data_IF_276520499634
#
_entry.id   IF_276520499634
#
_cell.length_a   1.000
_cell.length_b   1.000
_cell.length_c   1.000
_cell.angle_alpha   90.00
_cell.angle_beta   90.00
_cell.angle_gamma   90.00
#
_symmetry.space_group_name_H-M   'P 1'
#
loop_
_entity.id
_entity.type
_entity.pdbx_description
1 polymer ?
#
# COMPACT_ATOMS: atom_id res chain seq x y z
N UNK A 1 22.83 8.56 -0.34
CA UNK A 1 22.51 7.60 -0.63
C UNK A 1 21.60 8.21 -1.40
N UNK A 2 21.62 6.81 -2.81
CA UNK A 2 20.25 6.88 -3.95
C UNK A 2 19.12 6.10 -3.75
N UNK A 3 17.83 6.21 -3.40
CA UNK A 3 16.52 5.96 -3.28
C UNK A 3 15.61 5.91 -4.31
N UNK A 4 15.61 4.65 -4.73
CA UNK A 4 14.55 4.30 -5.53
C UNK A 4 12.95 3.30 -5.40
N UNK A 5 12.00 4.26 -5.41
CA UNK A 5 10.76 3.49 -4.93
C UNK A 5 9.73 3.24 -6.00
N UNK A 6 9.72 2.09 -6.52
CA UNK A 6 8.93 1.34 -7.12
C UNK A 6 7.99 1.04 -6.94
N UNK A 7 6.81 1.66 -7.85
CA UNK A 7 4.99 1.29 -7.60
C UNK A 7 5.16 0.02 -8.85
N UNK A 8 4.11 -0.72 -8.73
CA UNK A 8 3.49 -1.88 -9.35
C UNK A 8 2.11 -1.06 -10.45
N UNK A 9 1.34 -0.17 -9.86
CA UNK A 9 0.47 0.26 -10.65
C UNK A 9 1.23 1.63 -11.22
N UNK A 10 0.35 2.26 -12.28
CA UNK A 10 0.56 3.85 -12.76
C UNK A 10 0.06 4.79 -11.52
N UNK A 11 1.03 5.34 -11.81
CA UNK A 11 1.19 6.62 -11.15
C UNK A 11 0.52 7.74 -11.92
N UNK A 12 -0.74 8.09 -11.78
CA UNK A 12 -1.55 8.85 -12.41
C UNK A 12 -1.72 10.04 -11.29
N UNK A 13 -3.28 11.10 -11.60
CA UNK A 13 -3.53 12.54 -10.84
C UNK A 13 -4.16 11.65 -9.38
N UNK A 14 -5.36 10.40 -9.96
CA UNK A 14 -6.13 9.56 -9.12
C UNK A 14 -5.19 8.53 -8.50
N UNK A 15 -4.36 8.74 -7.37
CA UNK A 15 -3.44 8.03 -6.82
C UNK A 15 -3.97 6.61 -6.55
N UNK A 16 -4.49 5.46 -6.30
CA UNK A 16 -4.61 4.52 -5.21
C UNK A 16 -3.88 4.11 -4.23
N UNK A 17 -4.44 3.65 -3.86
CA UNK A 17 -3.81 3.49 -1.79
C UNK A 17 -2.06 3.00 -1.76
N UNK A 18 -1.82 2.32 -2.76
CA UNK A 18 -0.67 1.69 -2.61
C UNK A 18 0.12 2.89 -3.15
N UNK A 19 -0.20 3.31 -4.36
CA UNK A 19 0.37 4.62 -5.26
C UNK A 19 0.93 5.63 -3.99
N UNK A 20 -0.34 6.19 -3.12
CA UNK A 20 -0.42 6.98 -2.16
C UNK A 20 1.00 7.16 -1.53
N UNK A 21 0.96 5.67 -1.02
CA UNK A 21 2.02 5.31 0.07
C UNK A 21 3.15 5.54 -0.48
N UNK A 22 3.84 5.32 -2.07
CA UNK A 22 4.63 5.47 -2.61
C UNK A 22 4.94 7.16 -2.76
N UNK A 23 4.55 8.02 -2.75
CA UNK A 23 4.24 9.20 -3.43
C UNK A 23 4.38 10.27 -2.21
N UNK A 24 3.83 9.84 -1.43
CA UNK A 24 4.05 10.32 0.51
C UNK A 24 5.31 9.95 1.00
N UNK A 25 5.88 9.19 0.87
CA UNK A 25 6.54 8.23 1.81
C UNK A 25 8.03 9.01 1.09
N UNK A 26 8.38 8.69 -0.77
CA UNK A 26 9.42 9.19 -1.19
C UNK A 26 9.36 10.70 -1.19
N UNK A 27 8.70 11.75 -0.86
CA UNK A 27 8.28 12.96 -0.92
C UNK A 27 8.45 13.75 0.45
N UNK A 28 8.63 13.08 1.52
CA UNK A 28 9.09 13.09 2.54
C UNK A 28 11.12 12.70 3.20
N UNK A 29 10.79 11.54 2.33
CA UNK A 29 12.30 10.65 2.34
C UNK A 29 13.29 11.99 1.44
N UNK A 30 12.53 12.16 0.11
CA UNK A 30 13.42 13.28 -0.80
C UNK A 30 13.81 14.83 -0.51
N UNK A 31 13.17 14.91 1.44
CA UNK A 31 14.06 16.24 2.00
C UNK A 31 15.47 15.75 2.40
N UNK A 32 16.05 15.08 2.76
CA UNK A 32 17.51 14.07 3.07
C UNK A 32 17.72 13.56 2.23
N UNK A 33 17.20 12.56 0.96
CA UNK A 33 18.14 11.63 0.36
C UNK A 33 17.60 12.08 -1.44
N UNK A 34 18.81 11.69 -2.31
CA UNK A 34 18.16 11.68 -3.89
C UNK A 34 17.30 10.31 -3.94
N UNK A 35 16.25 10.84 -4.28
CA UNK A 35 14.59 9.83 -4.37
C UNK A 35 14.38 10.07 -5.54
N UNK A 36 14.18 8.67 -6.37
CA UNK A 36 13.44 8.78 -8.03
C UNK A 36 12.30 7.65 -7.83
N UNK A 37 11.38 8.04 -8.19
CA UNK A 37 10.02 6.94 -8.14
C UNK A 37 9.83 6.55 -9.93
N UNK A 38 10.27 5.04 -10.06
CA UNK A 38 9.77 3.95 -10.88
C UNK A 38 8.41 3.99 -11.06
N UNK A 39 7.76 3.84 -12.15
CA UNK A 39 6.37 3.56 -12.43
C UNK A 39 6.65 3.20 -14.00
N UNK A 40 5.35 2.09 -13.84
CA UNK A 40 4.88 1.15 -15.34
C UNK A 40 4.39 2.08 -16.58
N UNK A 41 3.94 3.40 -16.42
CA UNK A 41 3.51 4.41 -17.06
C UNK A 41 4.25 5.10 -18.12
N UNK A 42 4.31 5.54 -19.22
CA UNK A 42 4.60 6.65 -19.70
C UNK A 42 4.84 8.22 -19.81
N UNK A 43 3.63 8.11 -18.94
CA UNK A 43 3.30 9.78 -18.71
C UNK A 43 2.78 9.89 -17.25
N UNK A 44 3.66 9.68 -16.06
CA UNK A 44 3.54 9.48 -14.90
C UNK A 44 3.12 11.00 -14.11
N UNK A 45 2.70 11.10 -13.19
CA UNK A 45 2.36 12.45 -12.50
C UNK A 45 4.13 12.55 -12.03
N UNK A 46 4.06 14.42 -12.64
CA UNK A 46 5.27 14.59 -12.24
C UNK A 46 5.20 15.61 -10.55
N UNK A 47 6.32 15.81 -10.16
CA UNK A 47 6.96 16.46 -8.97
C UNK A 47 8.22 17.28 -9.76
N UNK A 48 8.15 18.46 -8.79
CA UNK A 48 8.92 19.26 -8.70
C UNK A 48 10.04 19.57 -7.40
N UNK A 49 9.85 18.14 -6.90
CA UNK A 49 10.76 18.18 -5.45
C UNK A 49 11.60 16.70 -5.94
N UNK A 50 11.31 15.63 -6.87
CA UNK A 50 12.14 14.78 -6.97
C UNK A 50 12.15 13.71 -8.28
N UNK A 51 12.25 12.81 -8.84
CA UNK A 51 12.47 12.49 -10.31
C UNK A 51 11.46 11.40 -9.94
N UNK A 52 10.78 11.71 -11.07
CA UNK A 52 9.87 10.24 -11.95
C UNK A 52 9.77 10.03 -13.13
N UNK A 53 9.84 8.75 -13.22
CA UNK A 53 10.33 8.15 -14.46
C UNK A 53 9.55 6.76 -14.84
N UNK A 54 9.61 6.25 -15.96
CA UNK A 54 9.11 4.92 -16.55
C UNK A 54 9.75 4.19 -16.91
N UNK A 55 9.75 2.96 -15.46
CA UNK A 55 10.90 1.91 -16.11
C UNK A 55 10.29 1.07 -16.92
N UNK A 56 9.36 0.59 -17.90
CA UNK A 56 8.96 0.33 -18.84
C UNK A 56 9.74 0.44 -20.24
N UNK A 57 9.95 -0.07 -21.16
CA UNK A 57 10.42 -0.47 -22.13
C UNK A 57 12.09 -0.53 -21.59
N UNK A 58 12.54 -1.10 -21.14
CA UNK A 58 13.81 -2.10 -20.78
C UNK A 58 14.49 -0.84 -19.58
N UNK A 59 13.82 0.35 -19.35
CA UNK A 59 15.18 1.29 -18.33
C UNK A 59 14.77 0.87 -17.19
N UNK A 60 14.23 0.22 -16.44
CA UNK A 60 14.87 -0.82 -15.29
C UNK A 60 16.13 -1.22 -14.19
N UNK A 61 17.08 -1.63 -15.60
CA UNK A 61 17.98 -2.32 -15.17
C UNK A 61 19.06 -1.07 -15.20
N UNK A 62 18.80 0.35 -15.71
CA UNK A 62 19.88 1.19 -15.15
C UNK A 62 19.34 2.08 -13.94
N UNK A 63 18.00 2.21 -14.06
CA UNK A 63 17.44 2.57 -12.84
C UNK A 63 18.06 1.77 -11.65
N UNK A 64 18.33 0.34 -11.24
CA UNK A 64 18.39 -0.30 -10.19
C UNK A 64 19.69 -0.04 -10.05
N UNK A 65 20.59 -0.01 -11.07
CA UNK A 65 22.26 0.08 -10.94
C UNK A 65 22.48 1.61 -10.40
N UNK A 66 21.79 2.51 -10.68
CA UNK A 66 21.89 3.57 -10.30
C UNK A 66 21.73 3.97 -8.93
N UNK A 67 20.44 3.32 -8.12
CA UNK A 67 20.07 3.12 -6.88
C UNK A 67 20.97 2.52 -5.97
N UNK A 68 21.53 2.74 -4.52
CA UNK A 68 21.54 2.03 -3.55
C UNK A 68 20.77 1.25 -2.86
N UNK A 69 19.80 1.86 -2.44
CA UNK A 69 18.40 1.21 -1.63
C UNK A 69 16.95 1.16 -2.83
N UNK A 70 17.07 0.05 -2.89
CA UNK A 70 15.55 -0.05 -3.99
C UNK A 70 14.13 -0.34 -2.87
N UNK A 71 13.17 0.11 -2.65
CA UNK A 71 12.12 0.08 -2.43
C UNK A 71 10.92 -0.15 -3.12
N UNK A 72 10.41 -1.71 -3.02
CA UNK A 72 9.32 -1.95 -3.67
C UNK A 72 7.89 -2.91 -3.07
N UNK A 73 7.20 -3.96 -3.67
CA UNK A 73 6.21 -4.54 -3.25
C UNK A 73 6.03 -6.05 -3.90
N UNK A 74 5.87 -6.67 -3.12
CA UNK A 74 6.19 -8.08 -3.67
C UNK A 74 5.96 -8.70 -5.24
N UNK A 75 4.81 -8.30 -5.68
CA UNK A 75 4.75 -8.02 -7.00
C UNK A 75 5.66 -8.11 -8.47
N UNK A 76 5.94 -6.75 -8.08
CA UNK A 76 7.45 -6.08 -8.85
C UNK A 76 8.52 -7.38 -8.74
N UNK A 77 8.78 -7.68 -7.59
CA UNK A 77 9.76 -8.71 -7.45
C UNK A 77 9.72 -9.85 -8.27
N UNK A 78 8.52 -10.28 -8.24
CA UNK A 78 7.82 -11.60 -9.34
C UNK A 78 7.79 -11.52 -10.62
N UNK A 79 7.72 -10.09 -11.04
CA UNK A 79 7.17 -9.95 -12.06
C UNK A 79 8.59 -9.19 -13.10
N UNK A 80 9.41 -8.43 -12.43
CA UNK A 80 10.95 -8.27 -12.64
C UNK A 80 11.94 -9.04 -11.89
N UNK A 81 12.23 -9.95 -11.97
CA UNK A 81 13.24 -10.77 -11.54
C UNK A 81 14.61 -10.33 -11.67
N UNK A 82 14.73 -9.10 -12.33
CA UNK A 82 16.04 -8.55 -12.23
C UNK A 82 16.20 -7.26 -11.16
N UNK A 83 15.31 -7.29 -10.69
CA UNK A 83 14.72 -6.65 -9.42
C UNK A 83 16.03 -7.26 -8.14
N UNK A 84 15.93 -8.25 -8.17
CA UNK A 84 16.75 -9.56 -7.15
C UNK A 84 18.00 -9.24 -7.61
N UNK A 85 18.45 -9.44 -8.54
CA UNK A 85 19.70 -9.36 -9.07
C UNK A 85 20.51 -8.41 -9.07
N UNK A 86 19.79 -6.81 -9.22
CA UNK A 86 20.56 -5.73 -9.19
C UNK A 86 20.11 -4.94 -8.41
N UNK A 87 19.19 -4.82 -7.71
CA UNK A 87 19.04 -4.25 -6.52
C UNK A 87 20.32 -4.47 -5.40
N UNK A 88 20.81 -3.25 -5.01
CA UNK A 88 22.05 -3.59 -4.08
C UNK A 88 21.61 -4.11 -2.45
N UNK A 89 20.97 -3.21 -2.03
CA UNK A 89 19.81 -3.54 -0.98
C UNK A 89 18.22 -3.07 -1.38
N UNK A 90 17.79 -4.21 -0.97
CA UNK A 90 15.95 -4.80 -1.61
C UNK A 90 15.07 -4.20 -0.14
N UNK A 91 14.58 -3.39 -0.13
CA UNK A 91 13.58 -2.99 1.38
C UNK A 91 12.43 -3.57 0.60
N UNK A 92 11.23 -4.16 1.18
CA UNK A 92 10.19 -4.73 0.76
C UNK A 92 8.86 -4.12 1.93
N UNK A 93 7.82 -3.37 1.07
CA UNK A 93 7.09 -2.34 1.69
C UNK A 93 5.71 -3.17 1.77
N UNK A 94 5.67 -4.32 2.59
CA UNK A 94 4.59 -5.56 3.04
C UNK A 94 3.44 -5.08 4.15
N UNK A 95 3.27 -3.52 3.34
CA UNK A 95 1.72 -3.13 4.20
C UNK A 95 0.93 -3.91 3.66
N UNK A 96 0.85 -4.33 2.48
CA UNK A 96 -0.83 -4.51 1.83
C UNK A 96 -0.82 -6.28 1.87
N UNK A 97 -1.42 -6.33 2.72
CA UNK A 97 -1.95 -8.28 3.00
C UNK A 97 -3.20 -8.72 1.65
N UNK A 98 -2.91 -8.50 0.85
CA UNK A 98 -3.19 -8.25 -0.91
C UNK A 98 -3.31 -10.00 -0.71
N UNK A 99 -3.20 -11.38 0.27
CA UNK A 99 -3.26 -12.95 0.34
C UNK A 99 -4.48 -13.10 0.68
N UNK A 100 -5.09 -11.83 1.82
CA UNK A 100 -6.37 -11.61 2.54
C UNK A 100 -7.54 -11.40 1.54
N UNK A 101 -6.53 -10.01 1.14
CA UNK A 101 -8.09 -9.42 0.51
C UNK A 101 -8.26 -10.28 -1.11
N UNK A 102 -7.49 -10.95 -1.63
CA UNK A 102 -8.06 -11.82 -2.90
C UNK A 102 -8.95 -12.59 -2.23
N UNK A 103 -8.90 -13.31 -1.15
CA UNK A 103 -9.71 -14.30 -0.71
C UNK A 103 -11.17 -13.94 -0.66
N UNK A 104 -11.74 -12.21 -0.48
CA UNK A 104 -12.91 -11.76 -0.99
C UNK A 104 -13.02 -11.00 -2.06
N UNK A 105 -12.39 -10.39 -2.66
CA UNK A 105 -12.15 -10.24 -4.11
C UNK A 105 -12.62 -10.98 -5.13
N UNK A 106 -12.07 -12.24 -4.95
CA UNK A 106 -12.71 -12.98 -5.75
C UNK A 106 -13.22 -14.32 -5.20
N UNK A 107 -14.11 -13.97 -4.27
CA UNK A 107 -14.96 -15.36 -3.90
C UNK A 107 -16.05 -15.96 -4.54
N UNK A 108 -16.62 -14.84 -5.73
CA UNK A 108 -17.71 -15.51 -6.11
C UNK A 108 -17.18 -16.19 -7.90
N UNK A 109 -15.76 -16.30 -7.65
CA UNK A 109 -14.88 -17.42 -8.71
C UNK A 109 -15.21 -19.00 -8.26
N UNK A 110 -14.70 -19.80 -9.19
CA UNK A 110 -14.72 -21.03 -8.59
C UNK A 110 -13.35 -21.36 -7.83
N UNK A 111 -13.49 -22.90 -7.40
CA UNK A 111 -12.56 -23.04 -6.09
C UNK A 111 -11.18 -22.87 -6.97
N UNK A 112 -11.27 -23.61 -8.23
CA UNK A 112 -9.96 -23.93 -9.16
C UNK A 112 -9.28 -22.64 -9.20
N UNK A 113 -10.49 -21.64 -10.11
CA UNK A 113 -9.49 -20.39 -9.85
C UNK A 113 -9.34 -19.02 -9.13
N UNK A 114 -10.03 -19.55 -7.70
CA UNK A 114 -9.33 -19.05 -6.41
C UNK A 114 -7.96 -20.06 -6.03
N UNK A 115 -7.98 -21.18 -5.94
CA UNK A 115 -6.89 -21.76 -5.68
C UNK A 115 -5.61 -20.94 -6.91
N UNK A 116 -5.81 -21.02 -7.76
CA UNK A 116 -4.63 -20.53 -8.16
C UNK A 116 -4.20 -19.08 -8.22
N UNK A 117 -5.13 -18.43 -8.36
CA UNK A 117 -5.24 -16.74 -7.73
C UNK A 117 -4.19 -17.01 -6.00
N UNK A 118 -4.77 -17.85 -4.91
CA UNK A 118 -4.53 -17.96 -4.38
C UNK A 118 -2.67 -18.05 -3.84
N UNK A 119 -2.31 -19.28 -4.66
CA UNK A 119 -0.86 -19.84 -4.55
C UNK A 119 -0.03 -18.59 -6.03
N UNK A 120 -0.61 -18.24 -6.47
CA UNK A 120 0.17 -17.04 -7.30
C UNK A 120 0.62 -15.90 -6.10
N UNK A 121 -0.65 -15.44 -5.12
CA UNK A 121 -0.39 -14.89 -3.86
C UNK A 121 0.43 -15.01 -2.94
N UNK A 122 0.88 -16.30 -3.10
CA UNK A 122 1.41 -16.97 -2.05
C UNK A 122 3.06 -17.22 -2.30
N UNK A 123 2.91 -17.22 -3.68
CA UNK A 123 4.46 -17.60 -4.27
C UNK A 123 4.97 -16.06 -3.88
N UNK A 124 4.22 -14.78 -4.54
CA UNK A 124 4.67 -13.45 -4.19
C UNK A 124 5.18 -13.30 -2.91
N UNK A 125 4.34 -13.56 -1.46
CA UNK A 125 5.03 -13.63 -0.67
C UNK A 125 6.10 -14.21 -0.36
N UNK A 126 6.12 -15.54 -0.46
CA UNK A 126 7.51 -16.13 -0.32
C UNK A 126 8.36 -15.54 -0.28
N UNK A 127 8.52 -15.28 -1.79
CA UNK A 127 9.54 -14.62 -2.91
C UNK A 127 10.03 -13.48 -1.88
N UNK A 128 9.54 -12.08 -1.69
CA UNK A 128 10.16 -10.83 -0.96
C UNK A 128 9.96 -11.20 0.68
N UNK A 129 9.70 -12.40 1.31
CA UNK A 129 9.81 -12.75 2.34
C UNK A 129 11.17 -13.20 2.38
N UNK A 130 11.41 -13.72 1.58
CA UNK A 130 12.87 -14.44 1.17
C UNK A 130 14.14 -13.55 0.82
N UNK A 131 13.93 -12.67 -0.34
CA UNK A 131 14.68 -11.47 -0.54
C UNK A 131 15.21 -10.50 -0.33
N UNK A 132 14.48 -9.81 0.89
CA UNK A 132 14.32 -8.77 1.51
C UNK A 132 15.22 -8.19 2.34
N UNK A 133 16.14 -6.97 2.10
CA UNK A 133 16.99 -6.86 3.24
C UNK A 133 16.75 -6.29 4.44
N UNK A 134 15.52 -5.52 4.07
CA UNK A 134 14.75 -5.05 5.40
C UNK A 134 13.16 -4.70 4.59
N UNK A 135 12.16 -5.01 5.58
CA UNK A 135 10.76 -4.85 5.43
C UNK A 135 10.26 -3.75 5.94
N UNK A 136 9.10 -2.78 5.60
CA UNK A 136 8.32 -2.31 6.30
C UNK A 136 6.58 -2.44 6.24
N UNK A 137 6.35 -2.33 7.35
CA UNK A 137 4.52 -2.68 7.27
C UNK A 137 4.01 -1.24 7.75
N UNK A 138 2.53 -1.18 8.35
CA UNK A 138 2.33 0.55 8.32
C UNK A 138 1.47 0.31 9.71
N UNK A 139 1.97 -1.14 10.71
CA UNK A 139 1.08 -0.61 12.19
C UNK A 139 1.93 -1.99 12.71
N UNK A 140 2.01 -1.83 13.81
CA UNK A 140 2.36 -2.97 15.17
C UNK A 140 1.65 -4.22 14.77
N UNK A 141 0.31 -4.30 14.40
CA UNK A 141 -0.80 -5.40 14.20
C UNK A 141 0.11 -5.90 12.79
N UNK A 142 0.15 -4.94 11.93
CA UNK A 142 0.91 -6.00 11.00
C UNK A 142 1.93 -6.48 10.74
N UNK A 143 2.74 -5.91 11.39
CA UNK A 143 4.29 -6.52 12.21
C UNK A 143 4.02 -7.66 12.86
N UNK A 144 2.86 -7.90 13.67
CA UNK A 144 2.56 -9.44 14.58
C UNK A 144 2.82 -10.17 13.78
N UNK A 145 1.44 -9.92 12.50
CA UNK A 145 1.04 -10.99 11.37
C UNK A 145 2.45 -11.18 10.46
N UNK A 146 3.12 -10.28 10.31
CA UNK A 146 4.33 -10.60 9.66
C UNK A 146 5.48 -11.20 10.61
N UNK A 147 5.50 -11.22 11.70
CA UNK A 147 6.38 -11.76 12.26
C UNK A 147 6.25 -13.55 12.08
N UNK A 148 4.99 -13.85 12.76
CA UNK A 148 4.45 -15.32 11.75
C UNK A 148 5.21 -16.05 10.44
N UNK A 149 4.67 -15.12 9.34
CA UNK A 149 5.41 -15.42 8.40
C UNK A 149 6.39 -15.52 8.35
N UNK A 150 7.81 -14.48 8.95
CA UNK A 150 9.11 -14.74 8.76
C UNK A 150 9.88 -15.73 9.40
N UNK A 151 8.74 -16.68 10.37
CA UNK A 151 9.37 -17.40 11.26
C UNK A 151 9.42 -18.61 10.72
N UNK A 152 7.95 -18.84 9.44
CA UNK A 152 7.69 -19.93 8.46
C UNK A 152 9.15 -19.75 7.13
N UNK A 153 8.98 -18.40 7.11
CA UNK A 153 10.35 -18.47 5.56
C UNK A 153 11.59 -18.78 6.50
N UNK A 154 11.96 -18.88 7.61
CA UNK A 154 13.48 -19.06 8.46
C UNK A 154 13.74 -17.28 8.22
N UNK A 155 13.41 -16.73 8.34
CA UNK A 155 13.94 -15.32 8.24
C UNK A 155 14.21 -15.30 9.86
N UNK A 156 13.41 -15.38 10.86
CA UNK A 156 13.72 -15.10 12.26
C UNK A 156 14.61 -16.63 12.71
N UNK A 157 15.86 -16.27 13.00
CA UNK A 157 16.60 -17.52 13.04
C UNK A 157 17.77 -17.30 13.85
N UNK A 158 18.67 -18.41 14.84
CA UNK A 158 19.75 -17.40 15.60
C UNK A 158 20.57 -16.56 15.09
N UNK A 159 20.99 -16.13 14.07
CA UNK A 159 21.70 -15.14 13.41
C UNK A 159 20.98 -13.84 13.44
N UNK A 160 19.72 -13.87 12.89
CA UNK A 160 19.12 -12.54 12.86
C UNK A 160 18.38 -11.69 14.29
N UNK A 161 17.79 -12.57 14.98
CA UNK A 161 17.87 -13.15 16.80
C UNK A 161 19.20 -12.24 17.19
N UNK A 162 20.49 -12.97 17.33
CA UNK A 162 21.20 -12.45 18.34
C UNK A 162 21.83 -11.17 17.29
N UNK A 163 22.04 -10.46 15.86
CA UNK A 163 22.06 -9.23 15.59
C UNK A 163 20.72 -8.31 16.26
N UNK A 164 19.19 -8.39 16.16
CA UNK A 164 18.59 -7.56 16.85
C UNK A 164 17.31 -8.60 17.23
N UNK A 165 17.43 -8.82 18.64
CA UNK A 165 16.57 -9.44 19.64
C UNK A 165 15.30 -9.00 18.89
N UNK A 166 14.65 -7.29 19.16
CA UNK A 166 14.07 -6.94 18.91
C UNK A 166 13.14 -7.33 17.40
N UNK A 167 14.06 -7.48 16.35
CA UNK A 167 13.80 -8.06 15.02
C UNK A 167 13.26 -6.63 14.23
N UNK A 168 13.48 -5.26 14.53
CA UNK A 168 13.46 -4.47 14.08
C UNK A 168 14.49 -3.67 12.79
N UNK A 169 15.66 -4.44 12.71
CA UNK A 169 16.51 -4.43 12.00
C UNK A 169 16.41 -5.25 10.71
N UNK A 170 15.41 -6.22 10.73
CA UNK A 170 14.62 -6.95 10.14
C UNK A 170 13.27 -6.46 9.28
N UNK A 171 12.21 -6.10 10.21
CA UNK A 171 10.81 -5.59 9.97
C UNK A 171 10.35 -4.44 11.10
N UNK A 172 9.66 -3.32 10.64
CA UNK A 172 9.49 -2.36 10.84
C UNK A 172 8.18 -1.70 10.64
N UNK A 173 8.39 -0.80 11.40
CA UNK A 173 6.83 0.18 11.27
C UNK A 173 6.94 1.16 10.53
N UNK A 174 6.88 1.53 9.65
CA UNK A 174 6.67 2.92 8.58
C UNK A 174 5.14 3.16 8.55
N UNK A 175 4.03 4.10 9.36
CA UNK A 175 3.04 4.45 9.23
C UNK A 175 2.38 5.36 7.76
N UNK A 176 1.70 4.69 7.33
CA UNK A 176 0.87 5.18 5.86
C UNK A 176 1.71 6.00 5.26
N UNK A 177 1.80 7.42 5.61
CA UNK A 177 2.40 8.21 5.26
C UNK A 177 1.51 9.08 4.79
N UNK A 178 1.18 9.82 5.50
CA UNK A 178 0.23 11.11 5.13
C UNK A 178 0.72 12.39 5.43
N UNK A 179 0.11 13.39 5.05
CA UNK A 179 0.51 14.86 5.12
C UNK A 179 0.59 15.07 6.78
N UNK A 180 1.61 15.76 7.51
CA UNK A 180 1.32 16.01 8.68
C UNK A 180 0.76 17.23 9.33
N UNK A 181 0.60 18.57 8.04
CA UNK A 181 -0.37 19.31 8.61
C UNK A 181 -1.78 18.73 8.50
N UNK A 182 -2.67 19.23 9.73
CA UNK A 182 -4.24 19.06 9.46
C UNK A 182 -4.58 19.36 7.97
N UNK A 183 -5.72 18.62 7.67
CA UNK A 183 -6.32 19.47 6.47
C UNK A 183 -7.22 20.64 6.73
N UNK A 184 -6.81 21.67 6.14
CA UNK A 184 -7.16 23.06 6.90
C UNK A 184 -9.04 23.49 6.44
N UNK A 185 -9.97 23.61 7.09
CA UNK A 185 -11.18 23.79 6.60
C UNK A 185 -11.49 24.97 5.44
N UNK A 186 -11.99 24.77 4.32
CA UNK A 186 -12.20 25.66 3.38
C UNK A 186 -13.28 25.85 3.08
N UNK A 187 -14.16 25.19 3.73
CA UNK A 187 -15.95 25.24 3.61
C UNK A 187 -16.38 24.25 4.06
N UNK A 188 -17.91 23.99 3.77
CA UNK A 188 -18.68 23.13 4.34
C UNK A 188 -18.04 22.15 2.96
N UNK A 189 -18.30 20.95 2.67
CA UNK A 189 -18.18 19.86 1.83
C UNK A 189 -19.71 19.19 1.21
N UNK A 190 -20.14 18.95 2.48
CA UNK A 190 -21.50 17.89 2.85
C UNK A 190 -22.39 18.97 2.71
N UNK A 191 -22.68 19.35 3.87
CA UNK A 191 -23.70 19.84 5.22
C UNK A 191 -24.36 21.36 4.10
N UNK A 192 -25.71 21.50 3.89
CA UNK A 192 -25.70 22.70 2.99
C UNK A 192 -25.61 22.85 2.04
N UNK A 193 -24.62 21.92 1.39
CA UNK A 193 -24.10 22.26 0.06
C UNK A 193 -24.56 20.99 -0.77
N UNK A 194 -24.47 19.42 -0.43
CA UNK A 194 -25.15 19.02 -1.22
C UNK A 194 -26.70 18.40 -1.26
N UNK A 195 -27.51 18.22 -2.20
CA UNK A 195 -28.80 18.40 -1.89
C UNK A 195 -29.14 17.43 -1.08
N UNK A 196 -30.14 17.10 -0.16
CA UNK A 196 -30.24 16.40 0.83
C UNK A 196 -29.20 16.03 1.66
N UNK A 197 -28.70 17.14 2.04
CA UNK A 197 -27.89 17.43 3.38
C UNK A 197 -28.57 17.95 3.88
N UNK A 198 -29.06 18.41 5.30
CA UNK A 198 -29.10 19.83 6.08
C UNK A 198 -28.08 19.92 6.53
N UNK A 199 -27.86 21.02 7.07
CA UNK A 199 -26.96 22.03 7.77
C UNK A 199 -26.92 21.18 9.25
N UNK A 200 -28.20 20.50 9.81
CA UNK A 200 -27.84 20.20 11.24
C UNK A 200 -28.03 18.42 11.31
N UNK A 201 -27.97 17.59 9.59
CA UNK A 201 -27.87 16.58 9.90
C UNK A 201 -27.10 15.95 10.11
N UNK A 202 -26.73 14.45 10.75
CA UNK A 202 -25.99 13.64 10.92
C UNK A 202 -25.37 12.86 9.77
N UNK A 203 -23.77 13.35 9.65
CA UNK A 203 -23.40 12.58 8.27
C UNK A 203 -22.74 11.73 9.09
N UNK A 204 -22.87 10.16 8.47
CA UNK A 204 -21.89 9.20 9.05
C UNK A 204 -21.06 9.15 7.25
N UNK A 205 -19.90 9.48 7.57
CA UNK A 205 -18.84 9.50 6.04
C UNK A 205 -18.18 7.64 5.90
N UNK A 206 -18.21 7.31 4.82
CA UNK A 206 -17.61 6.24 4.46
C UNK A 206 -16.23 6.30 3.76
N UNK A 207 -15.17 6.29 4.11
CA UNK A 207 -14.13 7.13 3.80
C UNK A 207 -13.69 5.79 2.71
N UNK A 208 -14.13 4.77 3.11
CA UNK A 208 -13.10 3.63 2.16
C UNK A 208 -13.91 3.23 0.80
N UNK A 209 -13.11 2.42 0.23
CA UNK A 209 -13.41 2.15 -1.57
C UNK A 209 -14.64 1.17 -1.37
N UNK A 210 -15.53 1.68 -1.81
CA UNK A 210 -16.83 0.29 -2.42
C UNK A 210 -16.42 -0.73 -2.73
N UNK A 211 -15.89 -2.00 -2.00
CA UNK A 211 -15.11 -3.14 -2.24
C UNK A 211 -15.87 -4.18 -1.53
N UNK A 212 -16.46 -5.06 -1.79
CA UNK A 212 -16.74 -6.38 -0.88
C UNK A 212 -16.06 -6.46 0.12
N UNK A 213 -14.57 -6.30 0.59
CA UNK A 213 -13.49 -6.62 1.40
C UNK A 213 -14.12 -5.77 2.47
N UNK A 214 -15.23 -4.67 2.30
CA UNK A 214 -15.09 -3.22 3.60
C UNK A 214 -16.45 -3.47 3.75
N UNK A 215 -17.18 -4.73 3.42
CA UNK A 215 -18.83 -4.79 3.63
C UNK A 215 -19.39 -3.43 3.99
N UNK A 216 -19.90 -2.57 2.39
CA UNK A 216 -20.33 -1.20 2.02
C UNK A 216 -21.82 -1.64 2.34
N UNK A 217 -22.65 -2.85 2.21
CA UNK A 217 -23.85 -3.20 2.57
C UNK A 217 -24.40 -3.01 3.66
N UNK A 218 -23.32 -3.13 4.76
CA UNK A 218 -24.13 -3.46 5.93
C UNK A 218 -24.47 -1.84 6.29
N UNK A 219 -23.73 -1.02 6.64
CA UNK A 219 -23.76 0.03 6.82
C UNK A 219 -24.83 1.17 6.07
N UNK A 220 -25.07 0.30 4.91
CA UNK A 220 -26.15 0.99 3.59
C UNK A 220 -28.03 0.41 4.67
N UNK A 221 -27.60 -1.29 4.83
CA UNK A 221 -28.64 -1.41 5.70
C UNK A 221 -29.37 -1.19 6.77
N UNK A 222 -28.04 -1.06 7.48
CA UNK A 222 -28.53 -0.28 8.82
C UNK A 222 -28.81 1.43 9.14
N UNK A 223 -28.56 2.22 7.90
CA UNK A 223 -29.09 3.14 7.79
C UNK A 223 -30.82 3.11 6.92
N UNK A 224 -31.27 2.13 6.13
CA UNK A 224 -32.19 1.87 5.83
C UNK A 224 -33.39 1.66 7.11
N UNK A 225 -32.19 1.13 7.72
CA UNK A 225 -33.47 0.30 9.19
C UNK A 225 -33.88 1.60 10.11
N UNK A 226 -32.86 2.93 9.69
CA UNK A 226 -33.15 3.57 10.29
C UNK A 226 -34.02 5.04 10.06
N UNK A 227 -34.16 4.77 9.10
CA UNK A 227 -34.83 5.84 8.33
C UNK A 227 -35.87 7.05 8.82
N UNK A 228 -36.84 5.69 9.79
CA UNK A 228 -37.93 6.56 10.40
C UNK A 228 -37.78 6.69 11.41
N UNK A 229 -36.61 6.37 12.81
CA UNK A 229 -36.45 6.87 13.66
C UNK A 229 -34.84 8.07 13.79
N UNK A 230 -34.33 8.32 13.12
CA UNK A 230 -33.09 8.71 12.47
C UNK A 230 -33.38 9.48 11.19
N UNK A 231 -34.24 10.57 10.64
CA UNK A 231 -34.37 10.87 9.27
C UNK A 231 -32.84 11.82 8.83
N UNK A 232 -32.30 11.94 10.63
CA UNK A 232 -31.86 12.98 10.15
C UNK A 232 -30.30 12.33 9.86
N UNK A 233 -30.13 11.17 10.02
CA UNK A 233 -28.97 10.11 9.38
C UNK A 233 -28.53 10.02 8.05
N UNK A 234 -27.62 10.90 7.22
CA UNK A 234 -27.02 10.63 6.27
C UNK A 234 -26.14 9.97 6.36
N UNK A 235 -26.04 8.51 5.36
CA UNK A 235 -24.62 7.59 4.71
C UNK A 235 -23.99 8.60 3.41
N UNK A 236 -22.83 8.80 3.35
CA UNK A 236 -22.08 9.70 2.29
C UNK A 236 -21.38 8.41 1.86
N UNK A 237 -21.07 8.61 1.13
CA UNK A 237 -19.45 7.45 -0.12
C UNK A 237 -18.50 8.34 -0.89
#
# INVERSE_FOLDING_TARGET
MKVLFLTHEPLIDAIAGPSIRVWELAHLLAKQQTVTIGTPNKNPRQSSKLRVTCFADGALPALLREHDIVIAIGYLVRNYPIIRKLARYLVMDIYGPFILETLHMYGELDVRQRVNIHQYGLDVVLEQLEVADFMMCASERQRDYWLGALTMANRINPYTWAADPTLRSLVDVVPFGLRSDPPEPTGHALKGVVPGIEPTDVVALWGGGIWNWFDPLTPIRAIARLEDDLPSLKLVF
#
